data_IF_577331808773
#
_entry.id   IF_577331808773
#
_cell.length_a   1.000
_cell.length_b   1.000
_cell.length_c   1.000
_cell.angle_alpha   90.00
_cell.angle_beta   90.00
_cell.angle_gamma   90.00
#
_symmetry.space_group_name_H-M   'P 1'
#
loop_
_entity.id
_entity.type
_entity.pdbx_description
1 polymer ?
#
# COMPACT_ATOMS: atom_id res chain seq x y z
N UNK A 1 15.15 -12.24 0.49
CA UNK A 1 15.05 -12.06 1.79
C UNK A 1 13.16 -11.65 2.11
N UNK A 2 12.78 -12.22 3.00
CA UNK A 2 11.51 -11.83 3.19
C UNK A 2 11.08 -10.51 3.59
N UNK A 3 10.26 -9.45 2.77
CA UNK A 3 10.03 -8.18 3.36
C UNK A 3 8.95 -8.07 4.46
N UNK A 4 9.57 -9.09 5.64
CA UNK A 4 8.69 -9.04 6.64
C UNK A 4 8.57 -7.45 7.12
N UNK A 5 7.34 -6.91 7.39
CA UNK A 5 7.20 -5.89 8.17
C UNK A 5 7.43 -5.85 9.93
N UNK A 6 8.57 -5.06 10.28
CA UNK A 6 8.84 -5.53 11.45
C UNK A 6 7.38 -4.22 12.23
N UNK A 7 6.87 -5.20 13.15
CA UNK A 7 5.64 -4.79 13.61
C UNK A 7 6.24 -4.78 15.43
N UNK A 8 6.07 -3.25 15.84
CA UNK A 8 6.35 -2.77 17.17
C UNK A 8 4.72 -2.25 17.57
N UNK A 9 4.36 -3.32 18.63
CA UNK A 9 3.33 -3.14 19.01
C UNK A 9 3.02 -3.42 21.05
N UNK A 10 2.00 -2.76 21.57
CA UNK A 10 1.71 -2.90 22.79
C UNK A 10 1.51 -4.12 23.19
N UNK A 11 2.45 -5.01 24.34
CA UNK A 11 1.96 -6.15 24.65
C UNK A 11 0.71 -6.34 25.64
N UNK A 12 -0.51 -6.82 24.58
CA UNK A 12 -1.46 -7.06 25.84
C UNK A 12 -1.30 -8.83 26.12
N UNK A 13 -1.66 -9.19 27.62
CA UNK A 13 -1.92 -10.41 28.08
C UNK A 13 -3.03 -10.02 28.37
N UNK A 14 -4.24 -10.89 27.68
CA UNK A 14 -5.20 -11.60 27.87
C UNK A 14 -5.86 -12.83 27.86
N UNK A 15 -7.04 -13.51 28.71
CA UNK A 15 -7.60 -14.34 28.38
C UNK A 15 -9.08 -13.99 27.79
N UNK A 16 -9.36 -13.25 27.10
CA UNK A 16 -10.62 -12.66 26.64
C UNK A 16 -10.39 -12.96 24.98
N UNK A 17 -10.78 -14.75 24.95
CA UNK A 17 -10.20 -15.07 23.64
C UNK A 17 -10.96 -14.30 21.82
N UNK A 18 -12.47 -13.01 22.20
CA UNK A 18 -12.99 -12.34 21.63
C UNK A 18 -11.33 -11.13 21.14
N UNK A 19 -10.99 -10.28 22.34
CA UNK A 19 -9.97 -9.58 22.45
C UNK A 19 -8.50 -10.30 21.43
N UNK A 20 -8.20 -11.32 21.55
CA UNK A 20 -7.26 -11.96 21.53
C UNK A 20 -7.43 -12.13 19.56
N UNK A 21 -8.17 -12.85 19.19
CA UNK A 21 -9.03 -12.62 17.71
C UNK A 21 -8.93 -10.91 17.50
N UNK A 22 -9.07 -10.02 17.69
CA UNK A 22 -8.96 -8.74 17.43
C UNK A 22 -7.52 -8.51 17.28
N UNK A 23 -6.62 -8.59 18.49
CA UNK A 23 -5.35 -8.35 18.37
C UNK A 23 -4.82 -9.27 16.93
N UNK A 24 -4.59 -10.70 17.02
CA UNK A 24 -4.43 -11.14 15.94
C UNK A 24 -4.90 -10.58 14.40
N UNK A 25 -5.95 -10.41 14.34
CA UNK A 25 -6.54 -9.57 13.55
C UNK A 25 -5.81 -8.52 12.86
N UNK A 26 -5.96 -7.21 13.59
CA UNK A 26 -5.23 -6.08 13.59
C UNK A 26 -3.67 -6.14 12.94
N UNK A 27 -3.03 -7.24 14.09
CA UNK A 27 -1.62 -7.56 13.27
C UNK A 27 -1.33 -8.12 12.10
N UNK A 28 -2.39 -8.84 11.54
CA UNK A 28 -2.54 -9.63 10.49
C UNK A 28 -2.50 -8.27 9.25
N UNK A 29 -3.56 -6.96 9.65
CA UNK A 29 -3.28 -6.10 8.62
C UNK A 29 -2.57 -5.25 8.50
N UNK A 30 -1.70 -5.44 9.81
CA UNK A 30 -0.57 -3.91 9.89
C UNK A 30 0.41 -4.78 9.51
N UNK A 31 0.81 -5.90 8.70
CA UNK A 31 1.74 -6.28 8.17
C UNK A 31 1.38 -6.01 6.28
N UNK A 32 0.51 -5.88 6.15
CA UNK A 32 0.42 -5.75 4.83
C UNK A 32 -0.07 -4.08 4.64
N UNK A 33 -0.35 -3.58 5.24
CA UNK A 33 -0.06 -2.01 5.68
C UNK A 33 1.33 -1.37 4.59
N UNK A 34 1.38 -0.81 4.19
CA UNK A 34 1.93 -0.06 3.32
C UNK A 34 2.02 1.25 2.96
N UNK A 35 2.68 2.08 4.35
CA UNK A 35 2.27 3.73 3.70
C UNK A 35 3.37 4.20 2.84
N UNK A 36 4.08 4.08 2.62
CA UNK A 36 4.78 4.25 1.46
C UNK A 36 3.81 4.18 -0.35
N UNK A 37 2.71 3.47 -0.10
CA UNK A 37 2.09 3.48 -1.51
C UNK A 37 1.54 4.46 -2.07
N UNK A 38 0.92 5.23 -1.08
CA UNK A 38 0.40 6.43 -1.33
C UNK A 38 1.32 7.68 -2.17
N UNK A 39 2.60 7.24 -1.72
CA UNK A 39 3.94 8.50 -1.94
C UNK A 39 4.32 8.00 -3.25
N UNK A 40 4.89 6.75 -3.67
CA UNK A 40 4.63 5.68 -4.56
C UNK A 40 3.83 6.31 -6.16
N UNK A 41 2.90 6.43 -5.28
CA UNK A 41 2.01 6.96 -6.80
C UNK A 41 1.92 8.02 -6.81
N UNK A 42 2.04 8.95 -5.66
CA UNK A 42 2.16 10.53 -6.11
C UNK A 42 3.01 10.77 -6.74
N UNK A 43 4.52 9.90 -6.37
CA UNK A 43 5.61 10.42 -7.13
C UNK A 43 5.55 9.85 -8.94
N UNK A 44 4.97 8.75 -8.93
CA UNK A 44 4.30 8.17 -10.23
C UNK A 44 3.66 9.14 -11.30
N UNK A 45 2.60 9.97 -10.43
CA UNK A 45 1.91 11.12 -11.14
C UNK A 45 2.72 11.69 -11.42
N UNK A 46 3.32 12.70 -10.37
CA UNK A 46 4.07 13.89 -10.56
C UNK A 46 5.32 13.83 -11.62
N UNK A 47 6.10 12.55 -11.92
CA UNK A 47 6.78 12.42 -12.76
C UNK A 47 6.49 12.35 -14.33
N UNK A 48 4.84 11.68 -14.05
CA UNK A 48 4.09 11.64 -15.79
C UNK A 48 3.66 12.99 -15.99
N UNK A 49 3.25 13.62 -14.87
CA UNK A 49 3.07 15.05 -15.36
C UNK A 49 4.19 16.05 -15.97
N UNK A 50 5.47 15.87 -15.49
CA UNK A 50 6.65 16.38 -15.50
C UNK A 50 7.41 16.17 -16.76
N UNK A 51 6.91 14.80 -17.45
CA UNK A 51 7.10 14.27 -18.94
C UNK A 51 6.21 15.10 -19.61
N UNK A 52 4.90 14.93 -19.20
CA UNK A 52 4.13 15.13 -20.44
C UNK A 52 4.17 17.16 -20.61
N UNK A 53 5.12 17.91 -19.69
CA UNK A 53 5.66 19.40 -19.53
C UNK A 53 7.07 19.35 -20.31
N UNK A 54 7.55 18.46 -20.94
CA UNK A 54 9.04 17.84 -21.04
C UNK A 54 9.96 18.85 -19.86
N UNK A 55 9.49 18.38 -18.73
CA UNK A 55 10.54 18.74 -17.62
C UNK A 55 10.89 17.28 -16.71
N UNK A 56 11.10 16.34 -17.30
CA UNK A 56 11.16 14.88 -16.95
C UNK A 56 11.72 14.53 -18.36
N UNK A 57 12.40 13.37 -17.81
CA UNK A 57 13.34 12.48 -18.89
C UNK A 57 13.19 11.17 -18.66
N UNK A 58 13.09 10.01 -19.54
CA UNK A 58 12.70 8.68 -19.37
C UNK A 58 13.37 8.17 -17.55
N UNK A 59 15.12 8.77 -17.59
CA UNK A 59 15.79 8.50 -16.40
C UNK A 59 14.59 8.47 -15.02
N UNK A 60 13.90 9.43 -14.84
CA UNK A 60 13.31 10.20 -13.96
C UNK A 60 12.06 8.45 -13.85
N UNK A 61 11.84 8.44 -15.22
CA UNK A 61 10.39 7.90 -14.60
C UNK A 61 11.21 5.52 -14.50
N UNK A 62 12.59 6.17 -14.55
CA UNK A 62 13.50 4.35 -14.13
C UNK A 62 13.66 4.42 -12.37
N UNK A 63 13.64 5.89 -11.74
CA UNK A 63 13.88 5.63 -10.72
C UNK A 63 12.31 5.72 -10.06
N UNK A 64 11.24 5.85 -10.65
CA UNK A 64 9.94 5.49 -10.58
C UNK A 64 9.40 4.51 -10.50
N UNK A 65 10.04 3.44 -11.10
CA UNK A 65 9.64 2.03 -11.71
C UNK A 65 10.45 1.27 -10.35
N UNK A 66 11.83 1.93 -9.59
CA UNK A 66 12.13 0.71 -8.97
C UNK A 66 11.38 0.74 -7.47
N UNK A 67 10.70 2.26 -7.40
CA UNK A 67 9.61 1.97 -6.12
C UNK A 67 8.82 1.31 -6.47
N UNK A 68 8.33 1.75 -7.32
CA UNK A 68 7.18 0.69 -7.62
C UNK A 68 7.51 -1.18 -7.73
N UNK A 69 8.87 -1.61 -8.24
CA UNK A 69 8.95 -2.61 -8.35
C UNK A 69 9.00 -3.24 -6.23
N UNK A 70 9.34 -2.07 -5.18
CA UNK A 70 9.23 -2.47 -3.91
C UNK A 70 7.71 -3.34 -3.67
N UNK A 71 6.77 -2.35 -4.37
CA UNK A 71 5.33 -2.42 -4.10
C UNK A 71 5.05 -3.49 -4.64
N UNK A 72 5.65 -4.10 -5.60
CA UNK A 72 4.62 -5.61 -6.66
C UNK A 72 5.62 -6.64 -5.59
N UNK A 73 6.80 -6.43 -4.98
CA UNK A 73 7.49 -7.76 -4.08
C UNK A 73 6.64 -8.12 -2.57
N UNK A 74 6.12 -6.64 -2.74
CA UNK A 74 5.27 -7.02 -0.93
C UNK A 74 3.95 -7.50 -1.26
N UNK A 75 3.31 -6.98 -2.42
CA UNK A 75 2.49 -7.86 -2.58
C UNK A 75 2.38 -9.28 -3.25
N UNK A 76 3.11 -9.92 -3.21
CA UNK A 76 3.70 -10.83 -3.54
C UNK A 76 4.00 -11.79 -2.32
N UNK A 77 4.28 -11.00 -1.42
CA UNK A 77 4.70 -12.43 -0.10
C UNK A 77 3.07 -12.22 0.55
N UNK A 78 1.68 -11.53 0.34
CA UNK A 78 0.94 -11.79 1.15
C UNK A 78 -0.45 -12.55 0.29
N UNK A 79 -0.77 -13.71 1.65
CA UNK A 79 -1.00 -15.17 1.28
C UNK A 79 -2.40 -14.95 1.16
N UNK A 80 -2.84 -14.35 -0.35
CA UNK A 80 -3.85 -13.84 -0.58
C UNK A 80 -5.18 -15.02 -0.44
N UNK A 81 -4.87 -16.32 -0.43
CA UNK A 81 -5.73 -17.52 -0.15
C UNK A 81 -6.18 -17.51 0.84
N UNK A 82 -5.27 -17.53 2.31
CA UNK A 82 -5.50 -17.14 3.56
C UNK A 82 -6.86 -15.84 3.87
N UNK A 83 -6.50 -14.64 3.36
CA UNK A 83 -7.56 -13.61 3.09
C UNK A 83 -8.77 -13.53 2.40
N UNK A 84 -8.78 -14.46 1.79
CA UNK A 84 -10.56 -14.71 1.00
C UNK A 84 -11.21 -15.15 1.58
N UNK A 85 -12.30 -13.92 1.44
CA UNK A 85 -13.95 -13.91 2.15
C UNK A 85 -13.66 -13.03 3.85
N UNK A 86 -12.47 -12.29 3.44
CA UNK A 86 -12.58 -11.68 4.87
C UNK A 86 -12.58 -9.83 4.42
N UNK A 87 -13.55 -9.34 4.83
CA UNK A 87 -13.75 -8.11 3.48
C UNK A 87 -13.30 -6.92 4.24
N UNK A 88 -12.55 -6.77 5.39
CA UNK A 88 -11.21 -6.07 6.04
C UNK A 88 -10.08 -6.00 4.57
N UNK A 89 -10.09 -7.15 4.37
CA UNK A 89 -8.73 -7.45 3.54
C UNK A 89 -9.18 -7.57 1.70
N UNK A 90 -10.23 -7.04 1.18
CA UNK A 90 -11.07 -6.69 0.13
C UNK A 90 -10.11 -5.96 -1.04
N UNK A 91 -9.85 -4.42 -0.05
CA UNK A 91 -8.62 -3.51 -0.43
C UNK A 91 -7.76 -3.72 -1.15
N UNK A 92 -6.84 -4.82 -0.76
CA UNK A 92 -5.36 -5.43 -1.32
C UNK A 92 -5.89 -6.43 -2.68
N UNK A 93 -6.96 -7.16 -2.51
CA UNK A 93 -6.86 -7.57 -3.74
C UNK A 93 -7.04 -6.80 -4.94
N UNK A 94 -8.22 -5.79 -4.69
CA UNK A 94 -8.00 -5.29 -6.12
C UNK A 94 -7.16 -4.45 -6.35
N UNK A 95 -5.76 -4.03 -5.31
CA UNK A 95 -4.61 -3.18 -5.22
C UNK A 95 -3.90 -4.69 -6.11
N UNK A 96 -3.69 -5.40 -6.04
CA UNK A 96 -3.04 -7.04 -6.76
C UNK A 96 -3.25 -7.19 -7.52
N UNK A 97 -4.59 -6.48 -8.51
CA UNK A 97 -5.30 -6.30 -9.77
C UNK A 97 -4.96 -5.55 -10.40
N UNK A 98 -4.85 -4.81 -9.80
CA UNK A 98 -4.34 -3.05 -10.66
C UNK A 98 -2.82 -3.39 -11.13
N UNK A 99 -1.84 -3.71 -9.91
CA UNK A 99 -0.39 -3.55 -10.00
C UNK A 99 -0.06 -3.82 -11.62
N UNK A 100 -0.29 -4.95 -11.95
CA UNK A 100 0.21 -5.46 -13.50
C UNK A 100 -0.29 -4.44 -14.74
N UNK A 101 -1.42 -3.89 -14.32
CA UNK A 101 -1.68 -3.12 -15.09
C UNK A 101 -0.97 -1.95 -15.54
N UNK A 102 -1.01 -1.04 -14.05
CA UNK A 102 0.10 0.09 -13.75
C UNK A 102 1.76 -0.42 -14.56
N UNK A 103 2.17 -1.37 -14.10
CA UNK A 103 3.33 -1.97 -14.53
C UNK A 103 3.71 -1.93 -15.85
N UNK A 104 2.32 -2.83 -16.90
CA UNK A 104 2.61 -2.47 -18.26
C UNK A 104 2.37 -1.68 -18.38
N UNK A 105 1.63 0.08 -18.35
CA UNK A 105 1.69 1.18 -19.09
C UNK A 105 3.39 1.94 -18.59
N UNK A 106 3.87 1.77 -17.61
CA UNK A 106 5.04 2.10 -17.02
C UNK A 106 6.03 1.75 -17.75
N UNK A 107 5.98 0.30 -18.06
CA UNK A 107 6.93 -0.24 -19.33
C UNK A 107 6.92 -0.10 -20.83
N UNK A 108 5.63 0.32 -20.97
CA UNK A 108 5.65 1.33 -22.24
C UNK A 108 5.78 2.68 -22.43
N UNK A 109 5.84 3.60 -21.62
CA UNK A 109 6.32 4.38 -21.58
C UNK A 109 7.98 4.63 -21.56
N UNK A 110 8.51 3.27 -20.56
CA UNK A 110 10.29 2.81 -20.58
C UNK A 110 10.85 2.50 -22.15
N UNK A 111 9.60 1.88 -22.80
CA UNK A 111 9.94 1.92 -24.48
C UNK A 111 10.18 2.90 -25.83
N UNK A 112 9.67 4.02 -24.90
CA UNK A 112 9.16 5.37 -25.89
C UNK A 112 8.40 5.03 -27.05
N UNK A 113 8.20 5.88 -27.93
CA UNK A 113 8.00 5.63 -29.20
C UNK A 113 7.01 7.00 -29.14
N UNK A 114 5.93 7.33 -30.51
CA UNK A 114 5.16 8.52 -30.51
C UNK A 114 4.41 9.02 -29.18
N UNK A 115 4.50 10.52 -29.55
CA UNK A 115 3.99 11.66 -28.37
C UNK A 115 2.43 11.23 -28.38
N UNK A 116 1.94 10.51 -29.17
CA UNK A 116 0.46 10.50 -28.87
C UNK A 116 0.03 8.86 -28.23
N UNK A 117 1.26 7.73 -28.13
CA UNK A 117 1.57 6.21 -27.25
C UNK A 117 1.80 6.62 -25.57
N UNK A 118 3.10 8.02 -25.87
CA UNK A 118 3.19 8.09 -24.32
C UNK A 118 2.47 9.52 -23.97
N UNK A 119 1.40 9.68 -23.99
CA UNK A 119 0.14 10.70 -23.58
C UNK A 119 -0.36 9.47 -23.18
N UNK A 120 -1.18 8.63 -23.90
CA UNK A 120 -1.92 7.39 -23.61
C UNK A 120 -1.91 6.73 -22.73
N UNK A 121 -0.52 6.22 -22.51
CA UNK A 121 -0.31 5.47 -21.20
C UNK A 121 -0.09 6.42 -19.95
N UNK A 122 0.48 7.06 -20.03
CA UNK A 122 0.66 8.44 -19.23
C UNK A 122 -0.52 8.69 -18.42
N UNK A 123 -1.65 9.03 -19.19
CA UNK A 123 -3.37 9.10 -19.09
C UNK A 123 -3.81 7.92 -18.33
N UNK A 124 -3.59 6.89 -18.26
CA UNK A 124 -3.87 5.43 -17.74
C UNK A 124 -3.12 5.44 -16.25
N UNK A 125 -1.75 5.65 -16.18
CA UNK A 125 -1.09 5.44 -14.91
C UNK A 125 -2.29 6.65 -14.18
N UNK A 126 -2.77 7.56 -14.57
CA UNK A 126 -3.48 8.58 -13.98
C UNK A 126 -4.57 8.81 -13.85
N UNK A 127 -5.45 7.22 -14.30
CA UNK A 127 -6.58 7.09 -14.17
C UNK A 127 -6.62 5.90 -12.33
N UNK A 128 -5.65 5.58 -12.59
CA UNK A 128 -5.25 4.38 -11.35
C UNK A 128 -5.20 5.14 -9.95
N UNK A 129 -4.45 6.03 -10.16
CA UNK A 129 -4.05 7.20 -8.99
C UNK A 129 -5.09 7.33 -7.63
N UNK A 130 -6.06 7.28 -8.09
CA UNK A 130 -7.40 7.98 -7.43
C UNK A 130 -7.65 6.54 -7.02
N UNK A 131 -8.15 5.69 -7.78
CA UNK A 131 -8.43 4.35 -7.19
C UNK A 131 -7.83 3.86 -6.21
N UNK A 132 -5.89 3.93 -6.23
CA UNK A 132 -5.21 3.34 -5.86
C UNK A 132 -5.09 3.82 -4.32
N UNK A 133 -5.18 5.47 -4.30
CA UNK A 133 -5.17 5.91 -3.46
C UNK A 133 -6.53 5.98 -2.38
N UNK A 134 -7.66 5.99 -3.32
CA UNK A 134 -8.99 5.44 -2.45
C UNK A 134 -9.02 4.11 -1.60
N UNK A 135 -8.42 2.85 -2.02
CA UNK A 135 -8.08 1.90 -2.10
C UNK A 135 -7.68 1.63 -0.71
N UNK A 136 -6.27 2.42 -0.27
CA UNK A 136 -5.45 2.64 0.29
C UNK A 136 -6.22 3.50 1.59
N UNK A 137 -6.96 4.38 1.63
CA UNK A 137 -7.92 4.95 2.61
C UNK A 137 -8.73 4.10 2.96
N UNK A 138 -9.43 3.10 2.38
CA UNK A 138 -10.20 1.79 2.92
C UNK A 138 -10.01 1.46 3.54
N UNK A 139 -8.54 0.66 3.15
CA UNK A 139 -7.84 -0.41 3.96
C UNK A 139 -7.44 0.27 5.56
N UNK A 140 -6.98 1.33 5.42
CA UNK A 140 -6.81 2.14 6.72
C UNK A 140 -7.94 2.11 7.24
N UNK A 141 -9.03 2.96 7.31
CA UNK A 141 -10.22 3.04 7.24
C UNK A 141 -10.70 1.51 8.25
N UNK A 142 -10.69 0.36 7.86
CA UNK A 142 -10.72 -0.92 7.81
C UNK A 142 -9.83 -1.06 9.01
N UNK A 143 -8.85 -0.77 9.39
CA UNK A 143 -7.64 -0.98 10.39
C UNK A 143 -7.90 -0.24 11.33
N UNK A 144 -8.58 0.98 11.39
CA UNK A 144 -8.30 1.75 12.41
C UNK A 144 -10.34 1.28 13.17
N UNK A 145 -11.21 0.91 12.41
CA UNK A 145 -12.38 0.11 12.90
C UNK A 145 -11.94 -0.97 13.57
N UNK A 146 -10.75 -2.12 13.22
CA UNK A 146 -10.78 -2.90 14.13
C UNK A 146 -9.36 -2.36 15.64
N UNK A 147 -8.85 -1.67 15.32
CA UNK A 147 -8.22 -1.04 16.35
C UNK A 147 -9.24 -0.11 17.45
N UNK A 148 -10.31 0.82 17.15
CA UNK A 148 -10.86 1.09 17.93
C UNK A 148 -12.05 -0.22 18.65
N UNK A 149 -12.24 -0.70 18.09
CA UNK A 149 -13.01 -2.30 18.85
C UNK A 149 -12.21 -2.74 19.76
N UNK A 150 -10.90 -2.90 19.69
CA UNK A 150 -9.81 -3.67 20.44
C UNK A 150 -9.84 -2.03 21.75
N UNK A 151 -9.75 -0.95 21.72
CA UNK A 151 -9.54 0.19 23.07
C UNK A 151 -10.71 0.16 23.53
N UNK A 152 -12.04 -0.94 22.99
CA UNK A 152 -13.38 -0.89 24.20
C UNK A 152 -13.12 -1.49 25.06
N UNK A 153 -12.52 -2.58 25.34
CA UNK A 153 -11.32 -3.26 26.09
C UNK A 153 -10.63 -2.88 27.56
N UNK A 154 -11.31 -2.61 29.00
CA UNK A 154 -10.34 -1.76 29.43
C UNK A 154 -9.08 -2.28 29.71
N UNK A 155 -8.54 -3.22 29.52
CA UNK A 155 -7.04 -4.03 29.72
C UNK A 155 -6.18 -3.22 28.33
N UNK A 156 -6.87 -2.96 27.03
CA UNK A 156 -6.69 -3.18 25.73
C UNK A 156 -6.75 -1.40 25.46
N UNK A 157 -6.88 -0.68 26.46
CA UNK A 157 -7.04 0.56 26.03
C UNK A 157 -6.34 1.89 25.20
N UNK A 158 -5.39 1.26 26.14
CA UNK A 158 -3.37 1.94 24.89
C UNK A 158 -3.07 1.33 24.42
N UNK A 159 -3.46 0.50 23.81
CA UNK A 159 -3.63 -0.17 22.73
C UNK A 159 -2.85 0.36 21.49
N UNK A 160 -1.68 0.14 21.14
CA UNK A 160 -1.01 0.96 19.88
C UNK A 160 -0.31 0.15 18.86
N UNK A 161 -0.49 -0.48 18.13
CA UNK A 161 0.68 -0.57 16.90
C UNK A 161 1.74 0.84 15.83
N UNK A 162 2.71 0.55 15.65
CA UNK A 162 3.50 1.53 15.09
C UNK A 162 3.88 0.50 13.98
N UNK A 163 3.78 0.92 12.68
CA UNK A 163 3.73 0.57 11.75
C UNK A 163 5.18 1.41 10.70
N UNK A 164 6.31 0.86 10.74
CA UNK A 164 7.54 1.27 10.16
C UNK A 164 7.31 1.46 8.82
N UNK A 165 7.48 3.39 8.54
CA UNK A 165 7.37 3.64 6.83
C UNK A 165 8.66 2.98 6.51
N UNK A 166 9.09 2.41 5.05
CA UNK A 166 10.12 1.64 4.85
C UNK A 166 10.73 2.83 4.19
N UNK A 167 10.02 3.57 3.20
CA UNK A 167 10.50 5.05 2.67
C UNK A 167 11.37 6.47 3.24
N UNK A 168 10.71 6.32 4.35
CA UNK A 168 11.09 8.07 4.92
C UNK A 168 11.45 7.85 6.55
N UNK A 169 11.97 6.52 6.75
CA UNK A 169 13.25 6.30 7.93
C UNK A 169 12.11 7.43 8.94
N UNK A 170 10.84 6.94 9.37
CA UNK A 170 9.65 7.33 9.97
C UNK A 170 8.53 6.35 10.35
N UNK A 171 8.43 6.30 11.89
CA UNK A 171 7.17 5.42 12.39
C UNK A 171 6.07 6.60 12.26
N UNK A 172 5.05 5.52 11.94
CA UNK A 172 3.96 5.90 12.48
C UNK A 172 2.99 5.15 13.44
N UNK A 173 2.42 6.04 14.24
CA UNK A 173 1.63 5.24 15.45
C UNK A 173 0.35 5.48 15.03
N UNK A 174 -0.69 4.33 15.38
CA UNK A 174 -2.16 3.90 15.23
C UNK A 174 -2.39 3.46 16.46
#
# INVERSE_FOLDING_TARGET
MGLEQELIQTKIITTNPELQELIDRVNEMARYYYKGFGQVMNKMHTTADRFLRRKASIRDFSETLEYFKEIEELYLTIPFDDLNGKPEFYPLFNVRDILPIVRKHIGEILKGGSDSRLRYNIRQIRSWDGTLSGLGELYRYKFEEVLDKIRTYPEAKDFHIEIQDRLKDKAWFF
#
